data_IF_504902508995
#
_entry.id   IF_504902508995
#
_cell.length_a   1.000
_cell.length_b   1.000
_cell.length_c   1.000
_cell.angle_alpha   90.00
_cell.angle_beta   90.00
_cell.angle_gamma   90.00
#
_symmetry.space_group_name_H-M   'P 1'
#
loop_
_entity.id
_entity.type
_entity.pdbx_description
1 polymer ?
#
# COMPACT_ATOMS: atom_id res chain seq x y z
N UNK A 1 -10.02 6.59 17.91
CA UNK A 1 -10.86 6.90 16.55
C UNK A 1 -10.10 7.87 15.75
N UNK A 2 -9.60 9.18 15.71
CA UNK A 2 -9.10 10.13 14.88
C UNK A 2 -8.40 9.64 13.74
N UNK A 3 -6.98 8.71 14.59
CA UNK A 3 -6.26 8.30 14.11
C UNK A 3 -6.42 7.33 12.89
N UNK A 4 -6.98 6.07 13.36
CA UNK A 4 -7.41 5.66 12.36
C UNK A 4 -7.89 6.14 11.03
N UNK A 5 -8.79 7.20 10.98
CA UNK A 5 -8.62 7.91 9.48
C UNK A 5 -7.21 8.09 8.84
N UNK A 6 -6.37 8.28 10.14
CA UNK A 6 -5.05 8.41 8.60
C UNK A 6 -4.32 7.75 7.90
N UNK A 7 -5.09 6.67 8.10
CA UNK A 7 -4.77 5.50 7.17
C UNK A 7 -5.37 5.19 5.87
N UNK A 8 -6.12 6.16 5.35
CA UNK A 8 -6.81 6.65 3.87
C UNK A 8 -5.53 7.03 3.16
N UNK A 9 -4.35 7.41 3.69
CA UNK A 9 -3.24 8.03 2.83
C UNK A 9 -2.18 6.84 2.57
N UNK A 10 -2.54 5.92 3.33
CA UNK A 10 -2.00 4.41 2.85
C UNK A 10 -2.68 3.72 1.81
N UNK A 11 -3.46 3.76 2.35
CA UNK A 11 -4.40 3.31 1.64
C UNK A 11 -4.37 3.62 -0.15
N UNK A 12 -4.71 4.85 -0.23
CA UNK A 12 -4.91 5.95 -1.48
C UNK A 12 -3.42 5.72 -2.12
N UNK A 13 -2.27 6.32 -1.42
CA UNK A 13 -1.36 6.51 -1.89
C UNK A 13 -0.87 4.80 -2.63
N UNK A 14 -0.66 3.93 -2.09
CA UNK A 14 -0.45 2.34 -2.50
C UNK A 14 -1.21 2.20 -4.20
N UNK A 15 -2.65 2.50 -3.68
CA UNK A 15 -3.89 2.69 -4.50
C UNK A 15 -2.97 3.15 -6.00
N UNK A 16 -2.91 4.78 -5.94
CA UNK A 16 -3.05 5.63 -7.07
C UNK A 16 -1.24 5.09 -7.46
N UNK A 17 -0.47 4.97 -6.52
CA UNK A 17 0.91 4.29 -7.08
C UNK A 17 1.23 2.92 -8.04
N UNK A 18 0.11 2.12 -7.11
CA UNK A 18 0.09 0.81 -8.29
C UNK A 18 -0.73 0.81 -9.50
N UNK A 19 -1.70 1.84 -8.92
CA UNK A 19 -2.72 2.13 -10.46
C UNK A 19 -1.82 2.67 -12.03
N UNK A 20 -0.94 3.71 -11.33
CA UNK A 20 -0.22 4.04 -12.62
C UNK A 20 1.10 3.21 -12.85
N UNK A 21 1.79 2.78 -12.08
CA UNK A 21 2.78 1.57 -12.37
C UNK A 21 2.22 0.59 -13.16
N UNK A 22 0.97 -0.06 -12.93
CA UNK A 22 0.22 -1.34 -13.89
C UNK A 22 -0.19 -0.54 -15.55
N UNK A 23 -0.44 0.36 -15.25
CA UNK A 23 -1.33 1.10 -16.59
C UNK A 23 -0.11 1.49 -17.45
N UNK A 24 0.68 1.60 -16.88
CA UNK A 24 2.15 2.50 -17.65
C UNK A 24 3.05 1.07 -18.36
N UNK A 25 2.94 0.12 -17.37
CA UNK A 25 3.77 -1.27 -17.38
C UNK A 25 2.78 -2.11 -18.99
N UNK A 26 1.56 -1.97 -18.63
CA UNK A 26 0.79 -2.37 -19.60
C UNK A 26 0.52 -1.57 -20.80
N UNK A 27 0.82 -0.46 -20.80
CA UNK A 27 0.28 0.30 -22.00
C UNK A 27 2.22 0.16 -22.49
N UNK A 28 3.06 -0.28 -22.10
CA UNK A 28 4.56 -0.45 -22.79
C UNK A 28 4.51 -1.75 -23.41
N UNK A 29 3.85 -2.48 -23.14
CA UNK A 29 3.94 -4.08 -23.53
C UNK A 29 4.10 -4.53 -24.68
N UNK A 30 5.37 -4.27 -25.63
CA UNK A 30 4.62 -5.16 -27.15
C UNK A 30 4.29 -6.14 -27.69
N UNK A 31 4.09 -7.21 -26.70
CA UNK A 31 3.62 -8.86 -27.15
C UNK A 31 1.88 -8.43 -26.42
N UNK A 32 1.37 -7.57 -26.34
CA UNK A 32 0.13 -7.33 -25.96
C UNK A 32 -0.62 -6.08 -26.70
N UNK A 33 -1.31 -5.72 -27.70
CA UNK A 33 -2.02 -4.66 -28.41
C UNK A 33 -2.99 -4.03 -27.59
N UNK A 34 -2.93 -3.57 -26.75
CA UNK A 34 -3.73 -2.40 -25.72
C UNK A 34 -3.83 -0.83 -26.29
N UNK A 35 -5.23 -0.02 -26.44
CA UNK A 35 -5.24 1.06 -26.24
C UNK A 35 -5.18 1.39 -24.97
N UNK A 36 -4.30 2.73 -25.04
CA UNK A 36 -4.10 3.16 -23.08
C UNK A 36 -5.41 3.24 -22.31
N UNK A 37 -6.52 3.58 -23.17
CA UNK A 37 -8.41 3.19 -22.14
C UNK A 37 -7.88 1.73 -22.26
N UNK A 38 -7.88 0.86 -22.60
CA UNK A 38 -7.56 -0.51 -22.24
C UNK A 38 -6.86 -0.88 -21.13
N UNK A 39 -5.66 -0.52 -21.17
CA UNK A 39 -4.40 -0.61 -19.99
C UNK A 39 -5.24 -0.14 -18.88
N UNK A 40 -5.56 1.08 -18.58
CA UNK A 40 -6.35 1.58 -17.65
C UNK A 40 -7.18 0.75 -17.12
N UNK A 41 -8.11 0.55 -17.99
CA UNK A 41 -9.36 -0.72 -17.78
C UNK A 41 -8.91 -1.85 -17.11
N UNK A 42 -7.90 -2.16 -17.64
CA UNK A 42 -7.66 -3.35 -17.33
C UNK A 42 -6.54 -3.19 -15.52
N UNK A 43 -5.45 -2.28 -15.53
CA UNK A 43 -5.27 -2.03 -14.60
C UNK A 43 -6.26 -1.81 -12.89
N UNK A 44 -8.07 -1.35 -13.39
CA UNK A 44 -8.35 -0.99 -12.57
C UNK A 44 -8.97 -2.43 -11.88
N UNK A 45 -9.41 -3.41 -13.14
CA UNK A 45 -9.68 -4.66 -12.62
C UNK A 45 -8.51 -5.36 -11.98
N UNK A 46 -7.02 -5.23 -12.45
CA UNK A 46 -5.56 -6.18 -12.10
C UNK A 46 -6.34 -5.72 -10.54
N UNK A 47 -6.40 -4.49 -9.82
CA UNK A 47 -6.13 -3.78 -8.32
C UNK A 47 -7.07 -4.13 -7.55
N UNK A 48 -8.53 -4.04 -7.91
CA UNK A 48 -9.44 -4.39 -7.50
C UNK A 48 -10.13 -5.73 -7.18
N UNK A 49 -10.35 -6.30 -8.85
CA UNK A 49 -10.86 -7.73 -8.47
C UNK A 49 -9.48 -8.77 -7.71
N UNK A 50 -8.42 -8.85 -8.95
CA UNK A 50 -7.37 -9.81 -8.90
C UNK A 50 -6.72 -9.72 -7.55
N UNK A 51 -6.52 -7.90 -6.76
CA UNK A 51 -5.86 -7.56 -5.87
C UNK A 51 -6.69 -7.24 -4.59
N UNK A 52 -8.00 -8.39 -4.81
CA UNK A 52 -9.20 -7.80 -3.64
C UNK A 52 -8.72 -8.55 -2.52
N UNK A 53 -8.12 -9.89 -2.15
CA UNK A 53 -7.34 -10.09 -0.94
C UNK A 53 -6.14 -9.16 -0.04
N UNK A 54 -5.36 -8.64 -1.45
CA UNK A 54 -4.39 -8.18 -1.07
C UNK A 54 -5.27 -6.58 0.15
N UNK A 55 -6.23 -5.87 -0.63
CA UNK A 55 -6.63 -4.90 -0.12
C UNK A 55 -7.56 -4.93 1.41
N UNK A 56 -7.91 -6.37 1.21
CA UNK A 56 -8.66 -7.00 2.46
C UNK A 56 -7.93 -7.12 3.91
N UNK A 57 -6.58 -8.31 3.68
CA UNK A 57 -5.44 -8.15 4.27
C UNK A 57 -4.72 -6.89 4.91
N UNK A 58 -4.19 -6.04 3.61
CA UNK A 58 -3.65 -4.97 4.20
C UNK A 58 -4.30 -3.48 5.20
N UNK A 59 -6.08 -3.34 4.94
CA UNK A 59 -6.74 -2.53 5.24
C UNK A 59 -6.49 -3.39 6.87
N UNK A 60 -7.02 -4.72 6.91
CA UNK A 60 -7.33 -4.79 7.78
C UNK A 60 -6.10 -5.15 9.04
N UNK A 61 -5.00 -5.30 8.47
CA UNK A 61 -3.31 -5.26 9.40
C UNK A 61 -3.33 -3.64 10.27
N UNK A 62 -3.66 -2.63 8.77
CA UNK A 62 -3.22 -1.48 9.37
C UNK A 62 -4.27 -1.10 10.41
N UNK A 63 -5.64 -1.42 10.58
CA UNK A 63 -6.73 -1.26 11.42
C UNK A 63 -6.22 -1.94 13.00
N UNK A 64 -5.42 -3.12 12.80
CA UNK A 64 -5.26 -4.14 13.32
C UNK A 64 -3.78 -3.50 14.38
N UNK A 65 -3.43 -3.25 13.68
CA UNK A 65 -1.83 -2.43 14.09
C UNK A 65 -1.88 -1.23 14.92
N UNK A 66 -2.73 -0.30 14.11
CA UNK A 66 -2.64 0.44 14.41
C UNK A 66 -3.41 0.85 16.14
N UNK A 67 -4.51 -0.05 16.43
CA UNK A 67 -5.25 -0.26 17.33
C UNK A 67 -3.90 -0.54 18.43
N UNK A 68 -3.32 -1.73 18.53
CA UNK A 68 -2.06 -2.16 19.17
C UNK A 68 -1.15 -1.69 19.69
N UNK A 69 -0.64 -0.92 18.39
CA UNK A 69 0.78 -0.15 18.53
C UNK A 69 0.71 1.75 19.20
N UNK A 70 -0.56 2.20 18.14
CA UNK A 70 -0.77 3.55 17.98
C UNK A 70 -1.53 4.31 18.68
N UNK A 71 -2.73 3.32 19.03
CA UNK A 71 -3.99 4.42 19.73
C UNK A 71 -3.83 4.33 20.76
N UNK A 72 -3.03 3.66 21.42
CA UNK A 72 -2.89 3.45 23.21
C UNK A 72 -1.90 3.92 23.50
N UNK A 73 -0.80 4.25 22.67
CA UNK A 73 0.38 5.54 23.32
C UNK A 73 0.94 6.20 21.92
N UNK A 74 1.27 7.05 22.02
CA UNK A 74 2.05 7.85 21.09
C UNK A 74 3.52 7.90 21.11
N UNK A 75 3.78 7.70 22.36
CA UNK A 75 5.56 7.53 22.92
C UNK A 75 6.14 6.82 21.23
N UNK A 76 7.30 7.51 21.10
CA UNK A 76 8.04 7.23 19.67
C UNK A 76 7.30 6.63 19.01
N UNK A 77 6.26 7.27 18.23
CA UNK A 77 5.16 7.26 17.10
C UNK A 77 5.83 6.55 15.85
N UNK A 78 7.46 7.60 15.25
CA UNK A 78 8.36 7.15 14.34
C UNK A 78 8.82 5.54 14.01
N UNK A 79 9.16 5.02 15.34
CA UNK A 79 9.44 3.50 15.41
C UNK A 79 8.30 2.73 15.51
N UNK A 80 7.31 2.92 16.26
CA UNK A 80 5.90 2.09 15.93
C UNK A 80 5.57 2.24 13.93
N UNK A 81 5.05 3.70 13.71
CA UNK A 81 5.34 3.51 12.18
C UNK A 81 5.89 2.46 11.34
N UNK A 82 7.17 2.76 12.38
CA UNK A 82 8.68 1.73 11.22
C UNK A 82 8.34 0.55 11.71
N UNK A 83 7.71 -0.09 12.60
CA UNK A 83 7.47 -1.60 12.74
C UNK A 83 6.06 -2.27 12.45
N UNK A 84 5.42 -1.35 12.67
CA UNK A 84 3.94 -1.62 11.56
C UNK A 84 4.15 -1.80 9.79
N UNK A 85 5.26 -0.88 9.21
CA UNK A 85 5.95 -1.00 8.10
C UNK A 85 6.44 -2.08 7.65
N UNK A 86 7.27 -2.71 8.77
CA UNK A 86 8.01 -4.27 8.68
C UNK A 86 6.91 -5.15 8.68
N UNK A 87 6.71 -4.96 9.47
CA UNK A 87 5.54 -6.42 9.80
C UNK A 87 4.02 -6.53 8.67
N UNK A 88 3.84 -5.26 8.46
CA UNK A 88 2.66 -5.31 7.48
C UNK A 88 2.99 -5.69 5.89
N UNK A 89 4.65 -5.10 5.40
CA UNK A 89 5.48 -5.56 4.33
C UNK A 89 5.96 -6.64 4.19
N UNK A 90 6.39 -7.56 5.79
CA UNK A 90 6.42 -8.83 5.15
C UNK A 90 5.92 -9.73 4.22
N UNK A 91 4.66 -10.22 4.48
CA UNK A 91 4.09 -11.23 3.31
C UNK A 91 4.57 -10.40 1.70
N UNK A 92 4.18 -9.36 1.70
CA UNK A 92 4.83 -9.00 0.04
C UNK A 92 6.29 -8.70 -0.16
N UNK A 93 7.46 -8.81 0.92
CA UNK A 93 8.72 -8.90 0.79
C UNK A 93 8.71 -10.75 0.33
N UNK A 94 8.03 -11.91 1.01
CA UNK A 94 8.10 -12.88 0.70
C UNK A 94 7.48 -13.07 -0.52
N UNK A 95 6.08 -12.46 -1.03
CA UNK A 95 5.63 -12.41 -2.45
C UNK A 95 6.65 -12.11 -3.65
N UNK A 96 7.23 -10.82 -3.44
CA UNK A 96 8.87 -10.66 -4.19
C UNK A 96 9.51 -12.21 -4.37
N UNK A 97 9.73 -12.57 -3.18
CA UNK A 97 10.98 -13.51 -3.87
C UNK A 97 10.23 -14.67 -3.81
N UNK A 98 8.99 -14.95 -3.55
CA UNK A 98 8.05 -16.25 -4.34
C UNK A 98 7.66 -16.46 -5.61
N UNK A 99 7.39 -15.14 -6.07
CA UNK A 99 6.83 -14.54 -7.38
C UNK A 99 7.69 -13.68 -8.33
N UNK A 100 8.84 -14.31 -8.98
CA UNK A 100 9.15 -12.99 -10.01
C UNK A 100 8.84 -12.53 -10.87
N UNK A 101 7.87 -13.15 -11.27
CA UNK A 101 6.88 -12.77 -12.03
C UNK A 101 6.16 -11.07 -11.74
N UNK A 102 5.49 -10.79 -10.56
CA UNK A 102 5.45 -9.89 -10.00
C UNK A 102 5.83 -9.31 -8.82
N UNK A 103 7.56 -9.47 -8.74
CA UNK A 103 8.49 -9.10 -7.86
C UNK A 103 8.54 -7.58 -7.74
N UNK A 104 8.50 -7.16 -8.84
CA UNK A 104 8.36 -5.55 -9.11
C UNK A 104 6.99 -4.86 -8.54
N UNK A 105 5.88 -5.18 -8.63
CA UNK A 105 4.70 -4.93 -8.07
C UNK A 105 4.75 -4.80 -6.39
N UNK A 106 4.99 -6.02 -6.20
CA UNK A 106 5.17 -6.24 -4.65
C UNK A 106 6.50 -5.09 -4.09
N UNK A 107 7.55 -4.85 -4.77
CA UNK A 107 8.56 -4.13 -4.37
C UNK A 107 8.32 -2.51 -4.11
N UNK A 108 7.39 -1.90 -5.31
CA UNK A 108 6.73 -1.00 -5.67
C UNK A 108 5.70 -0.76 -4.42
N UNK A 109 4.91 -1.76 -4.20
CA UNK A 109 4.20 -1.68 -2.95
C UNK A 109 4.62 -1.36 -1.53
N UNK A 110 5.45 -2.24 -1.16
CA UNK A 110 6.60 -2.10 0.21
C UNK A 110 7.15 -0.23 0.35
N UNK A 111 7.56 -0.08 -0.93
CA UNK A 111 8.18 1.31 -0.73
C UNK A 111 7.30 2.47 -0.83
N UNK A 112 5.81 2.31 -1.55
CA UNK A 112 5.03 3.23 -1.51
C UNK A 112 4.49 2.81 0.14
N UNK A 113 4.21 2.19 0.25
CA UNK A 113 3.64 2.29 1.83
C UNK A 113 4.59 2.68 3.10
N UNK A 114 5.80 2.41 2.56
CA UNK A 114 6.39 3.17 3.49
C UNK A 114 6.72 5.11 3.16
N UNK A 115 6.88 5.38 2.05
CA UNK A 115 6.58 6.43 1.98
C UNK A 115 5.49 7.19 2.57
N UNK A 116 4.48 6.45 2.08
CA UNK A 116 3.05 6.73 3.00
C UNK A 116 3.11 7.10 4.13
N UNK A 117 3.06 6.18 4.62
CA UNK A 117 3.70 5.77 6.23
C UNK A 117 4.50 7.38 7.08
N UNK A 118 5.38 7.22 6.53
CA UNK A 118 6.40 8.30 6.83
C UNK A 118 5.53 9.90 6.50
N UNK A 119 4.52 10.24 5.41
CA UNK A 119 3.52 11.30 5.58
C UNK A 119 2.73 10.95 6.48
N UNK A 120 1.68 9.77 6.53
CA UNK A 120 0.97 9.65 8.04
C UNK A 120 1.64 10.30 8.95
N UNK A 121 2.96 10.31 9.54
CA UNK A 121 3.09 10.75 10.80
C UNK A 121 2.65 12.07 11.10
N UNK A 122 2.75 13.39 10.09
CA UNK A 122 2.39 14.26 10.19
C UNK A 122 0.93 14.54 10.19
N UNK A 123 0.08 13.58 9.96
CA UNK A 123 -1.43 13.76 9.96
C UNK A 123 -2.10 13.32 11.54
N UNK A 124 -0.95 12.39 12.17
CA UNK A 124 -1.48 11.78 13.41
C UNK A 124 -1.05 12.69 14.33
N UNK A 125 0.42 13.27 14.11
CA UNK A 125 0.47 14.53 15.22
C UNK A 125 -0.50 15.54 14.91
N UNK A 126 -1.11 16.13 13.81
CA UNK A 126 -2.28 16.84 13.96
C UNK A 126 -3.67 16.24 14.50
N UNK A 127 -4.20 15.09 14.36
CA UNK A 127 -4.99 14.71 14.91
C UNK A 127 -5.30 14.48 16.55
N UNK A 128 -3.52 14.85 16.84
CA UNK A 128 -3.86 14.22 18.72
C UNK A 128 -2.94 15.86 19.59
N UNK A 129 -3.11 17.31 18.78
CA UNK A 129 -2.65 18.33 19.21
C UNK A 129 -3.89 18.52 18.71
#
# INVERSE_FOLDING_TARGET
>A
MKILYTNWINIVGVFIVLFLFTAIFDSLDPNVSRSFFQAIIASLIGIFLYGMIFWICFIIALIVFDLFLIVFNQKHLEIKLLLEWIIISAPFVYGAVKYPEQRILYIVAVITFFITQLLRKGLINKATH
#
